data_IF_493489119078
#
_entry.id   IF_493489119078
#
_cell.length_a   1.000
_cell.length_b   1.000
_cell.length_c   1.000
_cell.angle_alpha   90.00
_cell.angle_beta   90.00
_cell.angle_gamma   90.00
#
_symmetry.space_group_name_H-M   'P 1'
#
loop_
_entity.id
_entity.type
_entity.pdbx_description
1 polymer ?
2 non-polymer ?
3 non-polymer ?
4 non-polymer ?
5 water ?
#
# COMPACT_ATOMS: atom_id res chain seq x y z
N UNK A 1 27.27 -0.67 1.78
CA UNK A 1 27.47 -2.15 2.01
C UNK A 1 27.57 -2.44 3.50
N UNK A 2 26.88 -3.51 3.91
CA UNK A 2 26.70 -3.83 5.31
C UNK A 2 25.56 -4.82 5.42
N UNK A 3 25.45 -5.45 6.59
CA UNK A 3 24.38 -6.39 6.88
C UNK A 3 24.04 -6.27 8.36
N UNK A 4 22.97 -6.93 8.79
CA UNK A 4 22.63 -6.97 10.21
C UNK A 4 23.24 -8.21 10.85
N UNK A 5 24.16 -7.99 11.78
CA UNK A 5 24.87 -9.14 12.40
C UNK A 5 24.07 -9.74 13.56
N UNK A 6 23.09 -9.00 14.10
CA UNK A 6 22.25 -9.52 15.17
C UNK A 6 21.19 -8.51 15.56
N UNK A 7 20.19 -9.00 16.31
CA UNK A 7 19.16 -8.14 16.81
C UNK A 7 18.97 -8.40 18.30
N UNK A 8 18.31 -7.44 18.93
CA UNK A 8 17.92 -7.54 20.34
C UNK A 8 16.42 -7.37 20.40
N UNK A 9 15.78 -8.37 21.01
CA UNK A 9 14.33 -8.39 21.21
C UNK A 9 14.02 -8.88 22.62
N UNK A 10 13.17 -8.13 23.34
CA UNK A 10 12.88 -8.45 24.73
C UNK A 10 14.17 -8.58 25.53
N UNK A 11 15.20 -7.78 25.17
CA UNK A 11 16.44 -7.76 25.91
C UNK A 11 17.38 -8.92 25.59
N UNK A 12 17.00 -9.81 24.66
CA UNK A 12 17.75 -10.99 24.31
C UNK A 12 18.40 -10.77 22.94
N UNK A 13 19.69 -11.08 22.86
CA UNK A 13 20.42 -11.04 21.60
C UNK A 13 20.21 -12.31 20.78
N UNK A 14 19.95 -12.10 19.47
CA UNK A 14 19.86 -13.14 18.49
C UNK A 14 20.86 -12.89 17.36
N UNK A 15 21.76 -13.84 17.13
CA UNK A 15 22.71 -13.73 16.04
C UNK A 15 22.01 -13.79 14.70
N UNK A 16 22.49 -12.97 13.76
CA UNK A 16 21.94 -12.85 12.44
C UNK A 16 22.55 -13.82 11.45
N UNK A 17 22.22 -13.58 10.18
CA UNK A 17 22.73 -14.41 9.11
C UNK A 17 24.05 -13.81 8.65
N UNK A 18 25.12 -14.52 8.93
CA UNK A 18 26.47 -14.00 8.68
C UNK A 18 26.83 -14.26 7.21
N UNK A 19 26.50 -13.27 6.39
CA UNK A 19 26.46 -13.42 4.96
C UNK A 19 27.86 -13.59 4.36
N UNK A 20 28.91 -13.25 5.11
CA UNK A 20 30.27 -13.49 4.61
C UNK A 20 30.82 -14.80 5.13
N UNK A 21 29.96 -15.68 5.68
CA UNK A 21 30.43 -16.96 6.21
C UNK A 21 29.43 -18.09 5.88
N UNK A 22 28.17 -17.88 6.25
CA UNK A 22 27.16 -18.94 6.21
C UNK A 22 26.88 -19.42 4.78
N UNK A 23 26.92 -18.57 3.73
CA UNK A 23 26.76 -19.09 2.36
C UNK A 23 27.80 -20.10 1.96
N UNK A 24 28.98 -20.00 2.57
CA UNK A 24 30.09 -20.83 2.22
C UNK A 24 30.13 -22.10 3.07
N UNK A 25 28.98 -22.72 3.31
CA UNK A 25 28.78 -23.84 4.19
C UNK A 25 27.66 -24.69 3.64
N UNK A 26 27.77 -26.00 3.82
CA UNK A 26 26.64 -26.87 3.51
C UNK A 26 25.48 -26.67 4.50
N UNK A 27 25.82 -26.56 5.78
CA UNK A 27 24.82 -26.63 6.90
C UNK A 27 25.12 -25.49 7.86
N UNK A 28 24.75 -24.25 7.47
CA UNK A 28 25.00 -23.09 8.31
C UNK A 28 24.14 -23.22 9.55
N UNK A 29 24.54 -22.52 10.61
CA UNK A 29 23.82 -22.50 11.86
C UNK A 29 22.39 -21.98 11.67
N UNK A 30 21.49 -22.49 12.51
CA UNK A 30 20.14 -22.00 12.60
C UNK A 30 20.13 -20.59 13.18
N UNK A 31 19.31 -19.71 12.57
CA UNK A 31 19.21 -18.32 13.03
C UNK A 31 17.76 -17.91 12.82
N UNK A 32 17.35 -16.85 13.52
CA UNK A 32 16.07 -16.23 13.20
C UNK A 32 16.07 -15.48 11.85
N UNK A 33 17.27 -15.17 11.36
CA UNK A 33 17.45 -14.37 10.16
C UNK A 33 17.42 -15.26 8.91
N UNK A 34 16.87 -14.72 7.84
CA UNK A 34 16.80 -15.42 6.56
C UNK A 34 18.22 -15.52 5.99
N UNK A 35 18.51 -16.62 5.30
CA UNK A 35 19.72 -16.72 4.52
C UNK A 35 19.61 -15.90 3.23
N UNK A 36 20.75 -15.45 2.70
CA UNK A 36 20.82 -14.74 1.45
C UNK A 36 22.11 -15.20 0.77
N UNK A 37 22.24 -14.84 -0.52
CA UNK A 37 23.53 -15.01 -1.18
C UNK A 37 24.15 -13.66 -1.52
N UNK A 38 23.87 -12.65 -0.67
CA UNK A 38 24.34 -11.28 -0.95
C UNK A 38 25.77 -11.11 -0.43
N UNK A 39 26.69 -11.93 -0.95
CA UNK A 39 28.01 -12.12 -0.30
C UNK A 39 28.90 -10.89 -0.49
N UNK A 40 28.55 -10.03 -1.44
CA UNK A 40 29.27 -8.78 -1.69
C UNK A 40 28.86 -7.70 -0.68
N UNK A 41 28.00 -8.06 0.30
CA UNK A 41 27.38 -7.08 1.25
C UNK A 41 26.56 -6.06 0.43
N UNK A 42 26.09 -6.52 -0.73
CA UNK A 42 25.44 -5.71 -1.69
C UNK A 42 23.95 -5.61 -1.44
N UNK A 43 23.28 -5.40 -2.54
CA UNK A 43 22.03 -4.72 -2.52
C UNK A 43 21.19 -5.27 -3.67
N UNK A 44 19.90 -4.95 -3.63
CA UNK A 44 18.98 -5.09 -4.73
C UNK A 44 18.59 -3.69 -5.20
N UNK A 45 18.88 -3.41 -6.48
CA UNK A 45 18.54 -2.11 -7.11
C UNK A 45 17.28 -2.27 -7.93
N UNK A 46 16.88 -1.19 -8.63
CA UNK A 46 15.60 -1.17 -9.29
C UNK A 46 15.44 -2.28 -10.29
N UNK A 47 16.52 -2.87 -10.79
CA UNK A 47 16.38 -3.93 -11.75
C UNK A 47 15.78 -5.19 -11.09
N UNK A 48 15.77 -5.25 -9.75
CA UNK A 48 15.30 -6.37 -9.02
C UNK A 48 14.03 -6.14 -8.19
N UNK A 49 13.39 -4.99 -8.33
CA UNK A 49 12.24 -4.71 -7.49
C UNK A 49 11.05 -5.62 -7.76
N UNK A 50 10.96 -6.19 -8.97
CA UNK A 50 9.90 -7.11 -9.25
C UNK A 50 10.37 -8.55 -9.22
N UNK A 51 11.63 -8.77 -8.81
CA UNK A 51 12.13 -10.10 -8.58
C UNK A 51 11.90 -10.51 -7.13
N UNK A 52 11.80 -11.81 -6.84
CA UNK A 52 11.65 -12.27 -5.47
C UNK A 52 12.87 -11.86 -4.61
N UNK A 53 13.99 -11.48 -5.24
CA UNK A 53 15.16 -11.05 -4.51
C UNK A 53 14.86 -9.86 -3.60
N UNK A 54 13.85 -9.05 -3.94
CA UNK A 54 13.61 -7.83 -3.17
C UNK A 54 12.97 -8.18 -1.82
N UNK A 55 12.34 -9.35 -1.73
CA UNK A 55 11.54 -9.69 -0.54
C UNK A 55 12.43 -9.74 0.70
N UNK A 56 13.46 -10.59 0.70
CA UNK A 56 14.34 -10.79 1.83
C UNK A 56 15.83 -10.79 1.39
N UNK A 57 16.10 -10.15 0.26
CA UNK A 57 17.42 -10.10 -0.35
C UNK A 57 17.66 -11.30 -1.26
N UNK A 58 18.81 -11.25 -1.92
CA UNK A 58 19.12 -12.20 -2.99
C UNK A 58 19.01 -13.64 -2.51
N UNK A 59 18.20 -14.41 -3.26
CA UNK A 59 18.13 -15.87 -3.08
C UNK A 59 17.68 -16.23 -1.65
N UNK A 60 16.92 -15.35 -0.99
CA UNK A 60 16.72 -15.58 0.44
C UNK A 60 15.90 -16.84 0.70
N UNK A 61 16.27 -17.55 1.76
CA UNK A 61 15.52 -18.70 2.25
C UNK A 61 15.22 -18.53 3.75
N UNK A 62 14.13 -19.18 4.17
CA UNK A 62 13.57 -19.03 5.50
C UNK A 62 14.61 -19.24 6.61
N UNK A 63 14.61 -18.35 7.59
CA UNK A 63 15.28 -18.65 8.82
C UNK A 63 14.54 -19.77 9.55
N UNK A 64 15.28 -20.58 10.28
CA UNK A 64 14.70 -21.77 10.95
C UNK A 64 14.21 -21.46 12.36
N UNK A 65 14.72 -20.40 12.98
CA UNK A 65 14.31 -20.02 14.35
C UNK A 65 13.39 -18.79 14.32
N UNK A 66 12.76 -18.54 15.48
CA UNK A 66 11.92 -17.37 15.68
C UNK A 66 12.25 -16.69 17.03
N UNK A 67 12.26 -15.36 17.04
CA UNK A 67 12.45 -14.57 18.26
C UNK A 67 11.12 -14.08 18.82
N UNK A 68 10.92 -14.22 20.13
CA UNK A 68 9.72 -13.59 20.73
C UNK A 68 9.97 -12.10 21.00
N UNK A 69 8.92 -11.31 20.89
CA UNK A 69 9.00 -9.90 21.22
C UNK A 69 7.64 -9.41 21.70
N UNK A 70 7.63 -8.66 22.79
CA UNK A 70 6.37 -8.08 23.30
C UNK A 70 5.90 -6.95 22.40
N UNK A 71 4.60 -6.98 22.05
CA UNK A 71 3.97 -5.85 21.42
C UNK A 71 4.22 -4.59 22.28
N UNK A 72 4.58 -3.50 21.63
CA UNK A 72 4.83 -2.21 22.23
C UNK A 72 6.30 -2.03 22.58
N UNK A 73 7.11 -3.07 22.46
CA UNK A 73 8.53 -2.98 22.83
C UNK A 73 9.39 -2.71 21.59
N UNK A 74 10.67 -2.43 21.84
CA UNK A 74 11.63 -2.04 20.85
C UNK A 74 12.51 -3.23 20.42
N UNK A 75 12.80 -3.29 19.11
CA UNK A 75 13.80 -4.18 18.54
C UNK A 75 14.99 -3.33 18.10
N UNK A 76 16.21 -3.81 18.42
CA UNK A 76 17.41 -3.18 17.97
C UNK A 76 18.05 -4.02 16.87
N UNK A 77 18.44 -3.37 15.76
CA UNK A 77 19.12 -4.04 14.68
C UNK A 77 20.56 -3.56 14.67
N UNK A 78 21.52 -4.47 14.88
CA UNK A 78 22.93 -4.09 14.90
C UNK A 78 23.46 -4.27 13.48
N UNK A 79 23.64 -3.14 12.79
CA UNK A 79 24.26 -3.14 11.47
C UNK A 79 25.78 -3.19 11.61
N UNK A 80 26.45 -3.82 10.65
CA UNK A 80 27.87 -3.70 10.51
C UNK A 80 28.12 -2.25 10.05
N UNK A 81 29.29 -1.70 10.38
CA UNK A 81 29.55 -0.26 10.26
C UNK A 81 29.15 0.25 8.86
N UNK A 82 28.19 1.20 8.83
CA UNK A 82 27.50 1.64 7.65
C UNK A 82 28.24 2.86 7.10
N UNK A 83 28.49 2.93 5.78
CA UNK A 83 29.20 4.08 5.22
C UNK A 83 28.37 5.36 5.30
N UNK A 84 29.01 6.44 5.75
CA UNK A 84 28.39 7.73 5.88
C UNK A 84 27.90 8.22 4.51
N UNK A 85 28.52 7.73 3.43
CA UNK A 85 28.12 8.14 2.07
C UNK A 85 26.71 7.67 1.73
N UNK A 86 26.33 6.54 2.31
CA UNK A 86 25.11 5.81 1.86
C UNK A 86 23.84 6.33 2.56
N UNK A 87 23.59 7.61 2.35
CA UNK A 87 22.48 8.31 2.94
C UNK A 87 21.15 7.74 2.42
N UNK A 88 20.20 7.57 3.32
CA UNK A 88 18.89 7.19 2.91
C UNK A 88 18.01 6.74 4.06
N UNK A 89 16.77 6.39 3.74
CA UNK A 89 15.79 6.03 4.74
C UNK A 89 15.98 4.64 5.33
N UNK A 90 15.43 4.46 6.53
CA UNK A 90 15.30 3.12 7.14
C UNK A 90 13.82 2.82 7.18
N UNK A 91 13.43 1.62 6.74
CA UNK A 91 12.03 1.28 6.69
C UNK A 91 11.91 -0.12 7.25
N UNK A 92 10.85 -0.37 8.03
CA UNK A 92 10.66 -1.67 8.66
C UNK A 92 9.21 -2.10 8.42
N UNK A 93 9.04 -3.39 8.12
CA UNK A 93 7.76 -3.98 7.77
C UNK A 93 7.52 -5.24 8.60
N UNK A 94 6.23 -5.61 8.73
CA UNK A 94 5.81 -6.93 9.26
C UNK A 94 4.89 -7.57 8.22
N UNK A 95 5.15 -8.83 7.93
CA UNK A 95 4.21 -9.71 7.16
C UNK A 95 3.82 -10.87 8.01
N UNK A 96 2.50 -11.21 8.13
CA UNK A 96 2.06 -12.36 8.91
C UNK A 96 2.44 -13.66 8.20
N UNK A 97 2.83 -14.68 8.99
CA UNK A 97 3.21 -15.97 8.47
C UNK A 97 2.00 -16.90 8.53
N UNK A 98 1.01 -16.54 9.35
CA UNK A 98 -0.22 -17.35 9.50
C UNK A 98 0.15 -18.81 9.82
N UNK A 99 1.20 -18.97 10.61
CA UNK A 99 1.77 -20.19 11.04
C UNK A 99 3.23 -19.94 11.26
N UNK A 100 4.02 -21.01 11.37
CA UNK A 100 5.46 -20.92 11.58
C UNK A 100 6.14 -20.24 10.37
N UNK A 101 6.96 -19.21 10.63
CA UNK A 101 7.64 -18.47 9.59
C UNK A 101 8.74 -19.33 8.95
N UNK A 102 9.16 -20.38 9.64
CA UNK A 102 10.20 -21.32 9.10
C UNK A 102 9.67 -22.01 7.84
N UNK A 103 8.34 -22.04 7.65
CA UNK A 103 7.78 -22.73 6.47
C UNK A 103 6.75 -21.88 5.76
N UNK A 104 6.91 -20.54 5.81
CA UNK A 104 6.11 -19.67 5.01
C UNK A 104 6.82 -19.52 3.66
N UNK A 105 6.06 -19.48 2.60
CA UNK A 105 6.60 -19.13 1.29
C UNK A 105 6.77 -17.62 1.16
N UNK A 106 8.01 -17.13 0.98
CA UNK A 106 8.24 -15.69 0.99
C UNK A 106 7.40 -14.89 -0.03
N UNK A 107 7.06 -15.50 -1.17
CA UNK A 107 6.34 -14.80 -2.20
C UNK A 107 4.89 -14.51 -1.77
N UNK A 108 4.40 -15.20 -0.73
CA UNK A 108 3.02 -14.99 -0.23
C UNK A 108 2.94 -13.86 0.79
N UNK A 109 4.10 -13.40 1.26
CA UNK A 109 4.11 -12.44 2.35
C UNK A 109 3.57 -11.10 1.87
N UNK A 110 2.73 -10.51 2.73
CA UNK A 110 2.14 -9.20 2.51
C UNK A 110 2.63 -8.28 3.64
N UNK A 111 3.52 -7.36 3.29
CA UNK A 111 4.20 -6.51 4.24
C UNK A 111 3.42 -5.23 4.54
N UNK A 112 3.40 -4.91 5.83
CA UNK A 112 2.84 -3.71 6.40
C UNK A 112 4.00 -2.86 6.93
N UNK A 113 4.09 -1.64 6.45
CA UNK A 113 5.11 -0.71 6.98
C UNK A 113 4.73 -0.31 8.40
N UNK A 114 5.61 -0.57 9.37
CA UNK A 114 5.36 -0.26 10.79
C UNK A 114 6.27 0.86 11.29
N UNK A 115 7.37 1.18 10.59
CA UNK A 115 8.26 2.27 10.93
C UNK A 115 8.95 2.76 9.67
N UNK A 116 9.19 4.06 9.60
CA UNK A 116 9.98 4.61 8.51
C UNK A 116 10.53 5.96 8.90
N UNK A 117 11.83 6.14 8.67
CA UNK A 117 12.42 7.46 8.80
C UNK A 117 13.22 7.78 7.55
N UNK A 118 13.22 9.07 7.18
CA UNK A 118 13.81 9.50 5.90
C UNK A 118 14.85 10.56 6.08
N UNK A 119 14.56 11.71 5.46
CA UNK A 119 15.43 12.86 5.53
C UNK A 119 15.19 13.63 6.82
N UNK A 120 16.24 13.80 7.61
CA UNK A 120 16.17 14.47 8.93
C UNK A 120 16.50 15.95 8.78
N UNK A 121 17.54 16.26 8.00
CA UNK A 121 17.91 17.65 7.83
C UNK A 121 18.56 17.82 6.48
N UNK A 122 17.83 18.42 5.56
CA UNK A 122 18.34 18.58 4.19
C UNK A 122 18.78 19.99 3.86
N UNK A 123 19.01 20.83 4.85
CA UNK A 123 19.40 22.24 4.63
C UNK A 123 20.75 22.34 3.89
N UNK A 124 21.64 21.37 4.05
CA UNK A 124 22.92 21.32 3.37
C UNK A 124 23.06 19.97 2.69
N UNK A 125 22.58 19.84 1.43
CA UNK A 125 22.60 18.56 0.73
C UNK A 125 24.00 18.01 0.67
N UNK A 126 24.16 16.69 0.82
CA UNK A 126 23.09 15.69 0.84
C UNK A 126 22.38 15.55 2.17
N UNK A 127 22.88 16.20 3.21
CA UNK A 127 22.14 16.32 4.46
C UNK A 127 22.26 15.08 5.37
N UNK A 128 21.36 15.06 6.36
CA UNK A 128 21.32 14.07 7.43
C UNK A 128 20.07 13.23 7.26
N UNK A 129 20.27 11.92 7.29
CA UNK A 129 19.22 10.95 7.05
C UNK A 129 19.10 9.94 8.19
N UNK A 130 18.04 9.13 8.13
CA UNK A 130 17.78 8.10 9.11
C UNK A 130 19.03 7.23 9.31
N UNK A 131 19.74 6.87 8.21
CA UNK A 131 20.91 5.99 8.37
C UNK A 131 22.04 6.70 9.13
N UNK A 132 22.11 8.02 9.02
CA UNK A 132 23.11 8.77 9.81
C UNK A 132 22.78 8.70 11.30
N UNK A 133 21.50 8.71 11.67
CA UNK A 133 21.09 8.59 13.08
C UNK A 133 21.46 7.20 13.61
N UNK A 134 21.23 6.19 12.79
CA UNK A 134 21.64 4.81 13.06
C UNK A 134 23.16 4.75 13.33
N UNK A 135 23.96 5.36 12.45
CA UNK A 135 25.39 5.32 12.58
C UNK A 135 25.79 5.89 13.94
N UNK A 136 25.25 7.07 14.28
CA UNK A 136 25.59 7.77 15.50
C UNK A 136 25.16 6.96 16.75
N UNK A 137 24.11 6.17 16.60
CA UNK A 137 23.60 5.35 17.71
C UNK A 137 24.33 4.01 17.74
N UNK A 138 25.68 4.01 17.71
CA UNK A 138 26.42 2.77 17.83
C UNK A 138 26.03 1.81 16.69
N UNK A 139 25.74 2.36 15.50
CA UNK A 139 25.40 1.62 14.30
C UNK A 139 24.25 0.66 14.62
N UNK A 140 23.25 1.17 15.30
CA UNK A 140 22.11 0.38 15.74
C UNK A 140 20.83 1.12 15.38
N UNK A 141 19.94 0.42 14.67
CA UNK A 141 18.63 0.94 14.38
C UNK A 141 17.63 0.42 15.43
N UNK A 142 16.61 1.22 15.75
CA UNK A 142 15.59 0.78 16.69
C UNK A 142 14.19 0.92 16.05
N UNK A 143 13.32 -0.05 16.34
CA UNK A 143 11.93 -0.05 15.83
C UNK A 143 10.98 -0.54 16.92
N UNK A 144 9.91 0.21 17.15
CA UNK A 144 8.87 -0.19 18.07
C UNK A 144 7.83 -1.09 17.38
N UNK A 145 7.63 -2.30 17.92
CA UNK A 145 6.51 -3.14 17.50
C UNK A 145 5.26 -2.49 18.05
N UNK A 146 4.23 -2.17 17.23
CA UNK A 146 3.03 -1.52 17.78
C UNK A 146 2.38 -2.33 18.90
N UNK A 147 1.97 -1.67 20.00
CA UNK A 147 1.28 -2.38 21.06
C UNK A 147 -0.04 -2.97 20.59
N UNK A 148 -0.65 -2.36 19.58
CA UNK A 148 -1.94 -2.87 19.12
C UNK A 148 -1.81 -4.12 18.22
N UNK A 149 -0.60 -4.51 17.82
CA UNK A 149 -0.46 -5.49 16.76
C UNK A 149 -0.90 -6.84 17.30
N UNK A 150 -1.57 -7.62 16.45
CA UNK A 150 -2.09 -8.89 16.86
C UNK A 150 -0.97 -9.88 17.16
N UNK A 151 -1.12 -10.75 18.17
CA UNK A 151 -0.13 -11.78 18.43
C UNK A 151 -0.05 -12.73 17.24
N UNK A 152 1.16 -13.15 16.90
CA UNK A 152 1.35 -14.04 15.82
C UNK A 152 2.79 -14.11 15.38
N UNK A 153 3.03 -14.92 14.34
CA UNK A 153 4.34 -15.08 13.73
C UNK A 153 4.40 -14.18 12.52
N UNK A 154 5.48 -13.40 12.41
CA UNK A 154 5.64 -12.44 11.36
C UNK A 154 7.07 -12.48 10.86
N UNK A 155 7.23 -12.23 9.56
CA UNK A 155 8.54 -11.85 9.07
C UNK A 155 8.70 -10.34 9.25
N UNK A 156 9.80 -9.96 9.90
CA UNK A 156 10.19 -8.59 10.15
C UNK A 156 11.22 -8.25 9.08
N UNK A 157 10.89 -7.31 8.19
CA UNK A 157 11.74 -6.93 7.05
C UNK A 157 12.26 -5.52 7.31
N UNK A 158 13.54 -5.40 7.64
CA UNK A 158 14.20 -4.16 7.98
C UNK A 158 15.14 -3.77 6.86
N UNK A 159 15.08 -2.53 6.41
CA UNK A 159 15.72 -2.15 5.15
C UNK A 159 16.34 -0.75 5.23
N UNK A 160 17.55 -0.60 4.69
CA UNK A 160 18.10 0.72 4.34
C UNK A 160 17.99 0.86 2.83
N UNK A 161 17.64 2.03 2.35
CA UNK A 161 17.76 2.32 0.93
C UNK A 161 18.80 3.41 0.77
N UNK A 162 19.95 3.08 0.23
CA UNK A 162 21.01 4.06 0.03
C UNK A 162 20.77 4.80 -1.29
N UNK A 163 20.84 6.14 -1.22
CA UNK A 163 20.42 6.99 -2.30
C UNK A 163 21.59 7.77 -2.94
N UNK A 164 22.82 7.40 -2.65
CA UNK A 164 23.97 8.16 -3.12
C UNK A 164 24.09 8.18 -4.65
N UNK A 165 23.50 7.20 -5.34
CA UNK A 165 23.49 7.17 -6.80
C UNK A 165 22.06 7.10 -7.35
N UNK A 166 21.05 7.53 -6.57
CA UNK A 166 19.66 7.30 -6.87
C UNK A 166 19.07 8.31 -7.85
N UNK A 167 19.85 9.28 -8.27
CA UNK A 167 19.37 10.17 -9.31
C UNK A 167 19.25 9.45 -10.63
N UNK A 168 19.99 8.36 -10.80
CA UNK A 168 19.92 7.54 -12.01
C UNK A 168 18.81 6.49 -11.87
N UNK A 169 18.15 6.15 -12.97
CA UNK A 169 17.23 5.03 -12.93
C UNK A 169 17.96 3.76 -12.46
N UNK A 170 17.30 3.04 -11.53
CA UNK A 170 17.79 1.80 -10.89
C UNK A 170 19.03 2.06 -10.03
N UNK A 171 19.23 3.32 -9.63
CA UNK A 171 20.40 3.73 -8.87
C UNK A 171 20.28 3.52 -7.37
N UNK A 172 19.07 3.51 -6.86
CA UNK A 172 18.92 3.33 -5.41
C UNK A 172 19.31 1.90 -5.07
N UNK A 173 19.91 1.73 -3.89
CA UNK A 173 20.44 0.43 -3.45
C UNK A 173 19.68 -0.03 -2.21
N UNK A 174 18.88 -1.08 -2.33
CA UNK A 174 18.08 -1.54 -1.20
C UNK A 174 18.81 -2.66 -0.47
N UNK A 175 18.80 -2.58 0.87
CA UNK A 175 19.49 -3.55 1.69
C UNK A 175 18.47 -4.13 2.68
N UNK A 176 17.58 -5.03 2.22
CA UNK A 176 16.64 -5.67 3.13
C UNK A 176 17.23 -6.83 3.92
N UNK A 177 16.81 -6.92 5.18
CA UNK A 177 17.21 -7.98 6.03
C UNK A 177 15.95 -8.49 6.75
N UNK A 178 15.74 -9.82 6.71
CA UNK A 178 14.53 -10.40 7.26
C UNK A 178 14.83 -11.26 8.48
N UNK A 179 13.84 -11.32 9.38
CA UNK A 179 13.93 -12.03 10.65
C UNK A 179 12.55 -12.60 10.96
N UNK A 180 12.53 -13.79 11.56
CA UNK A 180 11.31 -14.37 12.08
C UNK A 180 11.04 -13.94 13.52
N UNK A 181 9.86 -13.40 13.76
CA UNK A 181 9.49 -12.97 15.13
C UNK A 181 8.09 -13.49 15.45
N UNK A 182 7.85 -13.57 16.75
CA UNK A 182 6.58 -13.94 17.34
C UNK A 182 6.25 -12.78 18.30
N UNK A 183 5.22 -12.02 17.94
CA UNK A 183 4.72 -10.93 18.76
C UNK A 183 3.81 -11.52 19.81
N UNK A 184 4.06 -11.15 21.07
CA UNK A 184 3.36 -11.67 22.25
C UNK A 184 2.67 -10.50 22.93
N UNK A 185 1.69 -10.80 23.82
CA UNK A 185 0.93 -9.76 24.55
C UNK A 185 0.47 -8.64 23.64
N UNK A 186 -0.19 -9.01 22.53
CA UNK A 186 -0.56 -8.10 21.49
C UNK A 186 -2.01 -7.63 21.60
N UNK A 187 -2.38 -6.73 20.69
CA UNK A 187 -3.74 -6.24 20.52
C UNK A 187 -4.50 -7.06 19.48
N UNK A 188 -5.35 -6.38 18.72
CA UNK A 188 -6.15 -7.06 17.70
C UNK A 188 -5.87 -6.50 16.30
N UNK A 189 -4.91 -5.58 16.18
CA UNK A 189 -4.81 -4.87 14.91
C UNK A 189 -3.74 -5.49 14.03
N UNK A 190 -3.91 -5.30 12.71
CA UNK A 190 -3.01 -5.75 11.69
C UNK A 190 -3.29 -4.87 10.48
N UNK A 191 -2.25 -4.46 9.76
CA UNK A 191 -2.45 -3.72 8.58
C UNK A 191 -2.72 -4.61 7.39
N UNK A 192 -3.11 -3.95 6.32
CA UNK A 192 -3.30 -4.56 5.02
C UNK A 192 -1.98 -4.47 4.26
N UNK A 193 -1.38 -5.60 4.02
CA UNK A 193 -0.01 -5.61 3.53
C UNK A 193 0.09 -5.59 2.02
N UNK A 194 1.32 -5.39 1.55
CA UNK A 194 1.69 -5.30 0.16
C UNK A 194 2.73 -6.37 -0.15
N UNK A 195 2.57 -7.07 -1.26
CA UNK A 195 3.54 -8.11 -1.65
C UNK A 195 4.92 -7.46 -1.78
N UNK A 196 5.97 -8.22 -1.43
CA UNK A 196 7.33 -7.73 -1.52
C UNK A 196 7.65 -7.20 -2.92
N UNK A 197 7.19 -7.91 -3.97
CA UNK A 197 7.50 -7.46 -5.34
C UNK A 197 6.60 -6.31 -5.83
N UNK A 198 5.73 -5.80 -4.95
CA UNK A 198 4.90 -4.64 -5.22
C UNK A 198 5.30 -3.45 -4.35
N UNK A 199 6.34 -3.60 -3.49
CA UNK A 199 6.71 -2.46 -2.62
C UNK A 199 7.23 -1.23 -3.37
N UNK A 200 8.12 -1.45 -4.35
CA UNK A 200 8.85 -0.38 -4.95
C UNK A 200 8.85 -0.50 -6.48
N UNK A 201 8.88 0.64 -7.13
CA UNK A 201 9.13 0.73 -8.55
C UNK A 201 10.25 1.72 -8.81
N UNK A 202 11.00 1.54 -9.91
CA UNK A 202 12.16 2.34 -10.12
C UNK A 202 11.84 3.83 -10.43
N UNK A 203 10.61 4.14 -10.78
CA UNK A 203 10.25 5.53 -11.04
C UNK A 203 9.54 6.15 -9.84
N UNK A 204 9.42 5.43 -8.71
CA UNK A 204 8.84 6.07 -7.51
C UNK A 204 9.61 7.33 -7.09
N UNK A 205 8.88 8.36 -6.59
CA UNK A 205 9.49 9.62 -6.23
C UNK A 205 10.59 9.56 -5.15
N UNK A 206 10.47 8.60 -4.23
CA UNK A 206 11.51 8.43 -3.19
C UNK A 206 12.54 7.39 -3.57
N UNK A 207 12.43 6.84 -4.78
CA UNK A 207 13.45 5.92 -5.32
C UNK A 207 14.39 6.62 -6.30
N UNK A 208 13.80 7.30 -7.31
CA UNK A 208 14.56 8.07 -8.23
C UNK A 208 14.57 9.50 -7.71
N UNK A 209 15.61 9.75 -6.93
CA UNK A 209 15.68 10.92 -6.09
C UNK A 209 17.12 11.40 -6.04
N UNK A 210 17.29 12.70 -6.21
CA UNK A 210 18.60 13.36 -6.17
C UNK A 210 18.85 14.02 -4.80
N UNK A 211 19.74 13.43 -4.01
CA UNK A 211 20.00 13.94 -2.67
C UNK A 211 20.93 15.16 -2.69
N UNK A 212 21.53 15.49 -3.84
CA UNK A 212 22.61 16.42 -3.85
C UNK A 212 22.12 17.81 -4.23
N UNK A 213 20.91 17.92 -4.77
CA UNK A 213 20.35 19.20 -5.10
C UNK A 213 19.45 19.69 -3.98
N UNK A 214 18.97 20.92 -4.12
CA UNK A 214 18.11 21.56 -3.11
C UNK A 214 17.01 20.60 -2.64
N UNK A 215 16.88 20.48 -1.31
CA UNK A 215 15.94 19.52 -0.73
C UNK A 215 14.75 20.23 -0.07
N UNK A 216 14.38 21.43 -0.55
CA UNK A 216 13.21 22.15 -0.01
C UNK A 216 11.89 21.42 -0.29
N UNK A 217 11.90 20.44 -1.22
CA UNK A 217 10.73 19.62 -1.43
C UNK A 217 10.64 18.40 -0.51
N UNK A 218 11.63 18.21 0.34
CA UNK A 218 11.62 17.13 1.30
C UNK A 218 12.03 15.84 0.62
N UNK A 219 11.57 14.74 1.19
CA UNK A 219 11.86 13.39 0.72
C UNK A 219 10.65 12.52 1.00
N UNK A 220 9.95 12.03 -0.06
CA UNK A 220 8.79 11.20 0.15
C UNK A 220 9.27 9.75 0.40
N UNK A 221 9.09 9.24 1.60
CA UNK A 221 9.57 7.87 1.88
C UNK A 221 8.79 6.90 0.99
N UNK A 222 9.49 5.99 0.29
CA UNK A 222 8.84 5.03 -0.59
C UNK A 222 8.17 3.90 0.17
N UNK A 223 7.42 3.10 -0.58
CA UNK A 223 6.72 1.99 -0.01
C UNK A 223 5.30 2.38 0.35
N UNK A 224 4.54 1.40 0.82
CA UNK A 224 3.13 1.59 1.15
C UNK A 224 2.95 2.36 2.48
N UNK A 225 1.69 2.65 2.80
CA UNK A 225 1.38 3.59 3.86
C UNK A 225 1.80 3.04 5.23
N UNK A 226 2.27 3.96 6.10
CA UNK A 226 2.67 3.61 7.42
C UNK A 226 1.44 3.20 8.24
N UNK A 227 1.52 2.05 8.88
CA UNK A 227 0.52 1.60 9.87
C UNK A 227 0.40 2.61 11.01
N UNK A 228 -0.84 3.01 11.31
CA UNK A 228 -1.14 3.87 12.48
C UNK A 228 -1.55 2.99 13.67
N UNK B 1 -24.92 2.38 3.87
CA UNK B 1 -24.88 3.82 3.45
C UNK B 1 -23.58 4.43 3.96
N UNK B 2 -22.95 5.21 3.08
CA UNK B 2 -21.70 5.86 3.39
C UNK B 2 -21.18 6.55 2.14
N UNK B 3 -20.15 7.39 2.28
CA UNK B 3 -19.55 8.09 1.18
C UNK B 3 -18.11 8.48 1.59
N UNK B 4 -17.34 9.02 0.65
CA UNK B 4 -15.99 9.43 0.98
C UNK B 4 -16.00 10.91 1.39
N UNK B 5 -15.50 11.20 2.59
CA UNK B 5 -15.52 12.58 3.10
C UNK B 5 -14.22 13.31 2.77
N UNK B 6 -13.16 12.58 2.39
CA UNK B 6 -11.94 13.23 2.06
C UNK B 6 -10.87 12.24 1.61
N UNK B 7 -9.78 12.76 1.02
CA UNK B 7 -8.70 11.91 0.61
C UNK B 7 -7.37 12.52 1.06
N UNK B 8 -6.35 11.67 1.14
CA UNK B 8 -4.96 12.15 1.33
C UNK B 8 -4.12 11.64 0.17
N UNK B 9 -3.43 12.58 -0.45
CA UNK B 9 -2.57 12.31 -1.58
C UNK B 9 -1.32 13.19 -1.46
N UNK B 10 -0.16 12.56 -1.63
CA UNK B 10 1.16 13.25 -1.49
C UNK B 10 1.21 14.03 -0.16
N UNK B 11 0.66 13.45 0.91
CA UNK B 11 0.67 14.04 2.25
C UNK B 11 -0.27 15.21 2.46
N UNK B 12 -1.18 15.43 1.52
CA UNK B 12 -2.03 16.54 1.54
C UNK B 12 -3.47 16.04 1.66
N UNK B 13 -4.24 16.74 2.47
CA UNK B 13 -5.67 16.47 2.66
C UNK B 13 -6.50 17.27 1.66
N UNK B 14 -7.50 16.58 1.05
CA UNK B 14 -8.47 17.16 0.15
C UNK B 14 -9.84 16.77 0.65
N UNK B 15 -10.72 17.76 0.84
CA UNK B 15 -12.09 17.49 1.21
C UNK B 15 -12.86 16.89 0.06
N UNK B 16 -13.76 15.98 0.44
CA UNK B 16 -14.65 15.34 -0.48
C UNK B 16 -15.91 16.12 -0.71
N UNK B 17 -16.81 15.52 -1.47
CA UNK B 17 -18.11 16.07 -1.65
C UNK B 17 -18.98 15.60 -0.48
N UNK B 18 -19.28 16.52 0.43
CA UNK B 18 -19.96 16.20 1.65
C UNK B 18 -21.46 16.11 1.38
N UNK B 19 -21.94 14.92 1.04
CA UNK B 19 -23.25 14.75 0.46
C UNK B 19 -24.37 14.97 1.52
N UNK B 20 -23.98 15.03 2.79
CA UNK B 20 -24.84 15.35 3.91
C UNK B 20 -24.91 16.86 4.18
N UNK B 21 -24.24 17.68 3.35
CA UNK B 21 -24.19 19.14 3.62
C UNK B 21 -24.31 19.92 2.30
N UNK B 22 -23.42 19.64 1.34
CA UNK B 22 -23.27 20.44 0.14
C UNK B 22 -24.53 20.47 -0.73
N UNK B 23 -25.30 19.37 -0.90
CA UNK B 23 -26.54 19.46 -1.68
C UNK B 23 -27.54 20.46 -1.05
N UNK B 24 -27.39 20.72 0.24
CA UNK B 24 -28.33 21.57 1.01
C UNK B 24 -27.80 23.01 1.03
N UNK B 25 -27.12 23.42 -0.06
CA UNK B 25 -26.54 24.73 -0.18
C UNK B 25 -26.70 25.21 -1.62
N UNK B 26 -26.83 26.53 -1.81
CA UNK B 26 -26.79 27.11 -3.17
C UNK B 26 -25.39 27.10 -3.75
N UNK B 27 -24.39 27.40 -2.93
CA UNK B 27 -23.02 27.52 -3.40
C UNK B 27 -22.07 26.77 -2.51
N UNK B 28 -22.08 25.44 -2.55
CA UNK B 28 -21.14 24.65 -1.77
C UNK B 28 -19.74 24.90 -2.26
N UNK B 29 -18.77 24.60 -1.39
CA UNK B 29 -17.36 24.78 -1.72
C UNK B 29 -16.96 23.90 -2.92
N UNK B 30 -15.98 24.38 -3.67
CA UNK B 30 -15.33 23.61 -4.65
C UNK B 30 -14.57 22.44 -3.99
N UNK B 31 -14.45 21.34 -4.74
CA UNK B 31 -13.83 20.13 -4.30
C UNK B 31 -13.29 19.42 -5.55
N UNK B 32 -12.31 18.54 -5.30
CA UNK B 32 -11.85 17.60 -6.32
C UNK B 32 -12.92 16.55 -6.62
N UNK B 33 -13.84 16.36 -5.67
CA UNK B 33 -14.83 15.33 -5.75
C UNK B 33 -16.03 15.81 -6.58
N UNK B 34 -16.65 14.88 -7.28
CA UNK B 34 -17.81 15.20 -8.07
C UNK B 34 -19.02 15.37 -7.14
N UNK B 35 -19.88 16.34 -7.48
CA UNK B 35 -21.12 16.46 -6.75
C UNK B 35 -22.07 15.34 -7.15
N UNK B 36 -22.97 14.98 -6.23
CA UNK B 36 -23.97 13.97 -6.51
C UNK B 36 -25.25 14.40 -5.81
N UNK B 37 -26.33 13.71 -6.17
CA UNK B 37 -27.57 13.91 -5.47
C UNK B 37 -27.90 12.71 -4.56
N UNK B 38 -26.91 11.92 -4.16
CA UNK B 38 -27.16 10.71 -3.38
C UNK B 38 -27.24 11.04 -1.88
N UNK B 39 -28.20 11.91 -1.55
CA UNK B 39 -28.31 12.50 -0.24
C UNK B 39 -28.82 11.49 0.80
N UNK B 40 -29.34 10.35 0.32
CA UNK B 40 -29.67 9.19 1.16
C UNK B 40 -28.40 8.41 1.57
N UNK B 41 -27.21 8.84 1.12
CA UNK B 41 -25.94 8.12 1.29
C UNK B 41 -26.10 6.72 0.68
N UNK B 42 -26.89 6.64 -0.40
CA UNK B 42 -27.26 5.45 -1.05
C UNK B 42 -26.35 5.07 -2.21
N UNK B 43 -26.92 4.20 -3.05
CA UNK B 43 -26.12 3.46 -3.98
C UNK B 43 -26.79 3.49 -5.35
N UNK B 44 -26.04 3.05 -6.36
CA UNK B 44 -26.58 2.77 -7.66
C UNK B 44 -26.74 1.24 -7.77
N UNK B 45 -27.95 0.76 -8.07
CA UNK B 45 -28.18 -0.68 -8.22
C UNK B 45 -28.19 -1.05 -9.71
N UNK B 46 -28.47 -2.33 -9.98
CA UNK B 46 -28.32 -2.83 -11.33
C UNK B 46 -29.25 -2.16 -12.33
N UNK B 47 -30.35 -1.53 -11.87
CA UNK B 47 -31.21 -0.78 -12.80
C UNK B 47 -30.53 0.48 -13.34
N UNK B 48 -29.43 0.93 -12.70
CA UNK B 48 -28.70 2.10 -13.11
C UNK B 48 -27.39 1.80 -13.79
N UNK B 49 -27.09 0.51 -14.04
CA UNK B 49 -25.78 0.16 -14.61
C UNK B 49 -25.58 0.63 -16.05
N UNK B 50 -26.65 0.93 -16.77
CA UNK B 50 -26.49 1.54 -18.11
C UNK B 50 -26.94 3.00 -18.12
N UNK B 51 -27.17 3.56 -16.94
CA UNK B 51 -27.47 4.96 -16.83
C UNK B 51 -26.17 5.70 -16.54
N UNK B 52 -26.09 7.00 -16.86
CA UNK B 52 -24.92 7.80 -16.47
C UNK B 52 -24.72 7.84 -14.93
N UNK B 53 -25.73 7.53 -14.13
CA UNK B 53 -25.59 7.52 -12.66
C UNK B 53 -24.46 6.56 -12.21
N UNK B 54 -24.17 5.49 -12.95
CA UNK B 54 -23.18 4.52 -12.50
C UNK B 54 -21.78 5.13 -12.64
N UNK B 55 -21.59 6.15 -13.46
CA UNK B 55 -20.24 6.63 -13.74
C UNK B 55 -19.63 7.24 -12.48
N UNK B 56 -20.28 8.25 -11.91
CA UNK B 56 -19.77 8.96 -10.74
C UNK B 56 -20.87 9.15 -9.69
N UNK B 57 -21.91 8.28 -9.69
CA UNK B 57 -23.02 8.30 -8.73
C UNK B 57 -24.08 9.31 -9.19
N UNK B 58 -25.18 9.37 -8.43
CA UNK B 58 -26.45 9.98 -8.92
C UNK B 58 -26.24 11.41 -9.42
N UNK B 59 -26.64 11.65 -10.68
CA UNK B 59 -26.73 13.01 -11.22
C UNK B 59 -25.39 13.72 -11.10
N UNK B 60 -24.30 12.97 -11.13
CA UNK B 60 -23.00 13.55 -10.80
C UNK B 60 -22.58 14.64 -11.78
N UNK B 61 -21.97 15.68 -11.21
CA UNK B 61 -21.43 16.79 -11.98
C UNK B 61 -19.95 16.99 -11.60
N UNK B 62 -19.16 17.41 -12.58
CA UNK B 62 -17.70 17.54 -12.42
C UNK B 62 -17.31 18.30 -11.14
N UNK B 63 -16.31 17.73 -10.47
CA UNK B 63 -15.53 18.47 -9.51
C UNK B 63 -14.82 19.63 -10.18
N UNK B 64 -14.65 20.72 -9.44
CA UNK B 64 -14.04 21.90 -10.00
C UNK B 64 -12.53 21.92 -9.77
N UNK B 65 -12.04 21.20 -8.75
CA UNK B 65 -10.63 21.21 -8.43
C UNK B 65 -9.97 19.90 -8.81
N UNK B 66 -8.64 19.89 -8.81
CA UNK B 66 -7.85 18.69 -9.19
C UNK B 66 -6.73 18.50 -8.18
N UNK B 67 -6.55 17.26 -7.67
CA UNK B 67 -5.51 16.93 -6.69
C UNK B 67 -4.31 16.33 -7.42
N UNK B 68 -3.11 16.66 -6.93
CA UNK B 68 -1.88 16.12 -7.48
C UNK B 68 -1.48 14.86 -6.71
N UNK B 69 -0.98 13.87 -7.44
CA UNK B 69 -0.48 12.66 -6.82
C UNK B 69 0.65 12.08 -7.67
N UNK B 70 1.74 11.68 -7.01
CA UNK B 70 2.85 11.04 -7.72
C UNK B 70 2.50 9.59 -8.06
N UNK B 71 2.72 9.22 -9.33
CA UNK B 71 2.56 7.86 -9.72
C UNK B 71 3.41 6.99 -8.81
N UNK B 72 2.85 5.86 -8.43
CA UNK B 72 3.49 4.86 -7.59
C UNK B 72 3.22 5.09 -6.10
N UNK B 73 2.68 6.27 -5.77
CA UNK B 73 2.29 6.58 -4.40
C UNK B 73 0.83 6.19 -4.14
N UNK B 74 0.43 6.22 -2.88
CA UNK B 74 -0.92 5.76 -2.51
C UNK B 74 -1.83 6.93 -2.17
N UNK B 75 -3.11 6.72 -2.45
CA UNK B 75 -4.15 7.65 -2.04
C UNK B 75 -4.95 6.96 -0.97
N UNK B 76 -5.27 7.71 0.09
CA UNK B 76 -6.08 7.26 1.21
C UNK B 76 -7.49 7.82 1.00
N UNK B 77 -8.51 6.95 0.99
CA UNK B 77 -9.89 7.38 0.86
C UNK B 77 -10.56 7.21 2.21
N UNK B 78 -11.05 8.32 2.78
CA UNK B 78 -11.64 8.28 4.09
C UNK B 78 -13.15 8.10 3.94
N UNK B 79 -13.64 6.91 4.19
CA UNK B 79 -15.06 6.62 4.12
C UNK B 79 -15.70 7.00 5.45
N UNK B 80 -16.98 7.34 5.42
CA UNK B 80 -17.78 7.43 6.61
C UNK B 80 -17.86 5.99 7.17
N UNK B 81 -18.34 5.84 8.41
CA UNK B 81 -18.27 4.55 9.11
C UNK B 81 -19.10 3.51 8.34
N UNK B 82 -18.47 2.44 7.85
CA UNK B 82 -19.11 1.48 6.91
C UNK B 82 -19.79 0.36 7.68
N UNK B 83 -21.04 -0.04 7.33
CA UNK B 83 -21.73 -1.07 8.09
C UNK B 83 -21.03 -2.42 7.98
N UNK B 84 -20.84 -3.09 9.14
CA UNK B 84 -20.09 -4.35 9.16
C UNK B 84 -20.77 -5.40 8.29
N UNK B 85 -22.10 -5.34 8.22
CA UNK B 85 -22.91 -6.27 7.40
C UNK B 85 -22.57 -6.19 5.92
N UNK B 86 -22.08 -5.03 5.46
CA UNK B 86 -22.05 -4.68 4.04
C UNK B 86 -20.75 -5.18 3.39
N UNK B 87 -20.55 -6.50 3.40
CA UNK B 87 -19.39 -7.14 2.85
C UNK B 87 -19.32 -6.95 1.33
N UNK B 88 -18.11 -6.66 0.82
CA UNK B 88 -17.96 -6.60 -0.61
C UNK B 88 -16.61 -6.07 -1.04
N UNK B 89 -16.38 -6.09 -2.36
CA UNK B 89 -15.12 -5.61 -2.92
C UNK B 89 -14.96 -4.09 -2.95
N UNK B 90 -13.69 -3.67 -3.02
CA UNK B 90 -13.30 -2.26 -3.31
C UNK B 90 -12.60 -2.29 -4.68
N UNK B 91 -13.02 -1.41 -5.59
CA UNK B 91 -12.47 -1.38 -6.95
C UNK B 91 -12.15 0.09 -7.24
N UNK B 92 -11.01 0.34 -7.89
CA UNK B 92 -10.63 1.67 -8.24
C UNK B 92 -10.18 1.75 -9.70
N UNK B 93 -10.65 2.82 -10.37
CA UNK B 93 -10.42 3.01 -11.80
C UNK B 93 -9.84 4.38 -12.07
N UNK B 94 -9.16 4.50 -13.22
CA UNK B 94 -8.73 5.78 -13.75
C UNK B 94 -9.27 5.96 -15.15
N UNK B 95 -9.82 7.13 -15.46
CA UNK B 95 -10.18 7.49 -16.86
C UNK B 95 -9.47 8.78 -17.18
N UNK B 96 -8.77 8.84 -18.33
CA UNK B 96 -8.08 10.07 -18.70
C UNK B 96 -9.09 11.16 -19.02
N UNK B 97 -8.81 12.41 -18.64
CA UNK B 97 -9.69 13.54 -19.01
C UNK B 97 -9.37 14.11 -20.38
N UNK B 98 -8.15 13.85 -20.87
CA UNK B 98 -7.68 14.28 -22.20
C UNK B 98 -7.86 15.80 -22.29
N UNK B 99 -7.44 16.49 -21.22
CA UNK B 99 -7.80 17.90 -20.99
C UNK B 99 -8.19 18.10 -19.53
N UNK B 100 -8.93 19.18 -19.27
CA UNK B 100 -9.29 19.56 -17.89
C UNK B 100 -10.42 18.65 -17.38
N UNK B 101 -10.18 18.02 -16.22
CA UNK B 101 -11.20 17.15 -15.63
C UNK B 101 -12.44 17.96 -15.21
N UNK B 102 -12.29 19.27 -15.03
CA UNK B 102 -13.41 20.13 -14.59
C UNK B 102 -14.44 20.29 -15.71
N UNK B 103 -14.04 20.03 -16.95
CA UNK B 103 -14.92 20.22 -18.08
C UNK B 103 -15.15 18.93 -18.90
N UNK B 104 -14.58 17.78 -18.55
CA UNK B 104 -14.79 16.58 -19.32
C UNK B 104 -16.24 16.11 -19.17
N UNK B 105 -16.77 15.60 -20.26
CA UNK B 105 -18.06 15.01 -20.25
C UNK B 105 -17.96 13.58 -19.73
N UNK B 106 -18.64 13.32 -18.60
CA UNK B 106 -18.49 12.04 -17.94
C UNK B 106 -18.88 10.84 -18.82
N UNK B 107 -19.82 11.02 -19.77
CA UNK B 107 -20.26 9.89 -20.60
C UNK B 107 -19.16 9.49 -21.58
N UNK B 108 -18.11 10.31 -21.70
CA UNK B 108 -17.02 10.02 -22.63
C UNK B 108 -15.83 9.35 -21.92
N UNK B 109 -15.90 9.23 -20.58
CA UNK B 109 -14.77 8.70 -19.84
C UNK B 109 -14.66 7.20 -20.07
N UNK B 110 -13.42 6.72 -20.19
CA UNK B 110 -13.11 5.31 -20.39
C UNK B 110 -12.20 4.88 -19.25
N UNK B 111 -12.75 4.01 -18.41
CA UNK B 111 -12.17 3.68 -17.14
C UNK B 111 -11.32 2.40 -17.26
N UNK B 112 -10.13 2.47 -16.69
CA UNK B 112 -9.20 1.33 -16.54
C UNK B 112 -9.19 0.93 -15.06
N UNK B 113 -9.40 -0.35 -14.80
CA UNK B 113 -9.33 -0.87 -13.43
C UNK B 113 -7.86 -0.91 -12.98
N UNK B 114 -7.51 -0.15 -11.96
CA UNK B 114 -6.08 -0.06 -11.50
C UNK B 114 -5.83 -0.82 -10.20
N UNK B 115 -6.87 -1.10 -9.44
CA UNK B 115 -6.79 -1.82 -8.19
C UNK B 115 -8.15 -2.47 -7.92
N UNK B 116 -8.12 -3.65 -7.29
CA UNK B 116 -9.32 -4.28 -6.90
C UNK B 116 -8.99 -5.31 -5.83
N UNK B 117 -9.80 -5.35 -4.78
CA UNK B 117 -9.73 -6.38 -3.77
C UNK B 117 -11.15 -6.89 -3.52
N UNK B 118 -11.27 -8.22 -3.36
CA UNK B 118 -12.52 -8.89 -3.26
C UNK B 118 -12.68 -9.68 -1.97
N UNK B 119 -12.91 -10.99 -2.15
CA UNK B 119 -13.03 -11.90 -1.05
C UNK B 119 -11.64 -12.26 -0.55
N UNK B 120 -11.38 -12.00 0.75
CA UNK B 120 -10.05 -12.20 1.34
C UNK B 120 -9.99 -13.57 2.03
N UNK B 121 -11.06 -13.96 2.72
CA UNK B 121 -11.12 -15.30 3.29
C UNK B 121 -12.57 -15.72 3.44
N UNK B 122 -13.00 -16.63 2.55
CA UNK B 122 -14.33 -17.16 2.50
C UNK B 122 -14.50 -18.54 3.10
N UNK B 123 -13.60 -18.96 3.99
CA UNK B 123 -13.61 -20.36 4.47
C UNK B 123 -14.91 -20.67 5.23
N UNK B 124 -15.48 -19.66 5.90
CA UNK B 124 -16.82 -19.75 6.39
C UNK B 124 -17.58 -18.48 5.99
N UNK B 125 -18.69 -18.65 5.26
CA UNK B 125 -19.46 -17.50 4.79
C UNK B 125 -20.03 -16.69 5.94
N UNK B 126 -20.09 -15.35 5.78
CA UNK B 126 -19.78 -14.65 4.56
C UNK B 126 -18.28 -14.39 4.46
N UNK B 127 -17.58 -14.54 5.57
CA UNK B 127 -16.14 -14.38 5.54
C UNK B 127 -15.73 -12.92 5.49
N UNK B 128 -14.49 -12.73 5.08
CA UNK B 128 -13.74 -11.51 5.24
C UNK B 128 -13.52 -10.95 3.84
N UNK B 129 -13.85 -9.66 3.65
CA UNK B 129 -13.80 -8.99 2.34
C UNK B 129 -12.95 -7.74 2.42
N UNK B 130 -12.67 -7.14 1.25
CA UNK B 130 -11.91 -5.90 1.18
C UNK B 130 -12.50 -4.84 2.10
N UNK B 131 -13.83 -4.72 2.11
CA UNK B 131 -14.43 -3.69 2.93
C UNK B 131 -14.14 -3.92 4.41
N UNK B 132 -13.98 -5.18 4.86
CA UNK B 132 -13.62 -5.43 6.25
C UNK B 132 -12.22 -4.93 6.58
N UNK B 133 -11.30 -5.04 5.63
CA UNK B 133 -9.93 -4.51 5.82
C UNK B 133 -9.99 -2.99 5.91
N UNK B 134 -10.85 -2.36 5.10
CA UNK B 134 -11.05 -0.92 5.09
C UNK B 134 -11.55 -0.46 6.46
N UNK B 135 -12.56 -1.15 6.97
CA UNK B 135 -13.14 -0.80 8.28
C UNK B 135 -12.03 -0.86 9.33
N UNK B 136 -11.26 -1.92 9.31
CA UNK B 136 -10.19 -2.10 10.31
C UNK B 136 -9.14 -0.97 10.27
N UNK B 137 -8.89 -0.34 9.11
CA UNK B 137 -7.93 0.75 8.92
C UNK B 137 -8.66 2.10 9.10
N UNK B 138 -9.41 2.24 10.20
CA UNK B 138 -10.19 3.44 10.55
C UNK B 138 -10.98 3.90 9.31
N UNK B 139 -11.68 2.92 8.72
CA UNK B 139 -12.61 3.15 7.59
C UNK B 139 -11.92 3.92 6.47
N UNK B 140 -10.68 3.51 6.15
CA UNK B 140 -9.88 4.15 5.13
C UNK B 140 -9.39 3.10 4.14
N UNK B 141 -9.65 3.34 2.86
CA UNK B 141 -9.13 2.52 1.80
C UNK B 141 -7.82 3.13 1.32
N UNK B 142 -6.86 2.28 0.97
CA UNK B 142 -5.56 2.74 0.49
C UNK B 142 -5.30 2.08 -0.86
N UNK B 143 -5.03 2.89 -1.90
CA UNK B 143 -4.87 2.42 -3.27
C UNK B 143 -3.59 3.01 -3.85
N UNK B 144 -2.78 2.16 -4.50
CA UNK B 144 -1.60 2.59 -5.19
C UNK B 144 -1.96 3.03 -6.60
N UNK B 145 -1.59 4.26 -6.92
CA UNK B 145 -1.57 4.69 -8.31
C UNK B 145 -0.44 3.95 -9.02
N UNK B 146 -0.69 3.22 -10.13
CA UNK B 146 0.36 2.45 -10.80
C UNK B 146 1.58 3.29 -11.14
N UNK B 147 2.77 2.79 -10.75
CA UNK B 147 3.94 3.52 -10.81
C UNK B 147 4.37 3.83 -12.24
N UNK B 148 3.90 3.06 -13.21
CA UNK B 148 4.26 3.19 -14.59
C UNK B 148 3.23 4.05 -15.34
N UNK B 149 2.16 4.45 -14.66
CA UNK B 149 1.06 5.16 -15.35
C UNK B 149 1.54 6.49 -15.92
N UNK B 150 0.98 6.84 -17.08
CA UNK B 150 1.32 8.07 -17.80
C UNK B 150 0.82 9.26 -16.98
N UNK B 151 1.63 10.31 -16.87
CA UNK B 151 1.21 11.52 -16.15
C UNK B 151 0.07 12.17 -16.94
N UNK B 152 -0.81 12.86 -16.22
CA UNK B 152 -1.90 13.52 -16.86
C UNK B 152 -3.06 13.70 -15.93
N UNK B 153 -4.13 14.28 -16.45
CA UNK B 153 -5.33 14.48 -15.71
C UNK B 153 -6.25 13.24 -15.84
N UNK B 154 -6.83 12.79 -14.70
CA UNK B 154 -7.70 11.59 -14.70
C UNK B 154 -8.83 11.77 -13.71
N UNK B 155 -9.97 11.17 -14.06
CA UNK B 155 -11.01 10.94 -13.04
C UNK B 155 -10.70 9.61 -12.41
N UNK B 156 -10.59 9.62 -11.09
CA UNK B 156 -10.36 8.46 -10.24
C UNK B 156 -11.72 8.07 -9.69
N UNK B 157 -12.14 6.85 -10.03
CA UNK B 157 -13.43 6.33 -9.65
C UNK B 157 -13.20 5.21 -8.63
N UNK B 158 -13.53 5.50 -7.37
CA UNK B 158 -13.29 4.57 -6.28
C UNK B 158 -14.65 4.04 -5.83
N UNK B 159 -14.80 2.72 -5.65
CA UNK B 159 -16.09 2.15 -5.47
C UNK B 159 -16.05 1.03 -4.45
N UNK B 160 -17.10 0.95 -3.60
CA UNK B 160 -17.40 -0.25 -2.84
C UNK B 160 -18.66 -0.84 -3.46
N UNK B 161 -18.70 -2.16 -3.60
CA UNK B 161 -19.92 -2.81 -3.96
C UNK B 161 -20.36 -3.65 -2.77
N UNK B 162 -21.48 -3.30 -2.13
CA UNK B 162 -21.96 -4.11 -1.04
C UNK B 162 -22.75 -5.28 -1.58
N UNK B 163 -22.48 -6.48 -1.03
CA UNK B 163 -23.01 -7.69 -1.56
C UNK B 163 -23.89 -8.42 -0.54
N UNK B 164 -24.18 -7.82 0.62
CA UNK B 164 -25.07 -8.48 1.57
C UNK B 164 -26.41 -8.75 0.88
N UNK B 165 -26.81 -7.83 0.00
CA UNK B 165 -28.13 -7.82 -0.70
C UNK B 165 -28.04 -8.41 -2.12
N UNK B 166 -26.86 -8.89 -2.53
CA UNK B 166 -26.56 -9.26 -3.91
C UNK B 166 -27.12 -10.62 -4.35
N UNK B 167 -27.70 -11.43 -3.44
CA UNK B 167 -28.26 -12.65 -3.88
C UNK B 167 -29.48 -12.44 -4.74
N UNK B 168 -30.13 -11.29 -4.57
CA UNK B 168 -31.31 -10.87 -5.28
C UNK B 168 -30.89 -10.11 -6.54
N UNK B 169 -31.67 -10.32 -7.60
CA UNK B 169 -31.39 -9.51 -8.82
C UNK B 169 -31.52 -8.02 -8.49
N UNK B 170 -30.56 -7.25 -9.02
CA UNK B 170 -30.45 -5.81 -8.80
C UNK B 170 -30.13 -5.51 -7.34
N UNK B 171 -29.67 -6.51 -6.60
CA UNK B 171 -29.51 -6.32 -5.14
C UNK B 171 -28.17 -5.72 -4.76
N UNK B 172 -27.13 -5.97 -5.56
CA UNK B 172 -25.79 -5.41 -5.27
C UNK B 172 -25.91 -3.88 -5.22
N UNK B 173 -25.21 -3.28 -4.25
CA UNK B 173 -25.30 -1.85 -4.01
C UNK B 173 -23.93 -1.25 -4.36
N UNK B 174 -23.88 -0.46 -5.44
CA UNK B 174 -22.66 0.17 -5.87
C UNK B 174 -22.54 1.57 -5.29
N UNK B 175 -21.33 1.85 -4.75
CA UNK B 175 -21.07 3.17 -4.11
C UNK B 175 -19.86 3.80 -4.79
N UNK B 176 -20.00 4.28 -6.05
CA UNK B 176 -18.89 4.95 -6.70
C UNK B 176 -18.70 6.37 -6.17
N UNK B 177 -17.43 6.81 -6.09
CA UNK B 177 -17.07 8.17 -5.71
C UNK B 177 -15.93 8.59 -6.63
N UNK B 178 -16.11 9.74 -7.29
CA UNK B 178 -15.15 10.22 -8.24
C UNK B 178 -14.40 11.45 -7.74
N UNK B 179 -13.13 11.52 -8.17
CA UNK B 179 -12.24 12.59 -7.81
C UNK B 179 -11.38 12.97 -8.99
N UNK B 180 -11.13 14.26 -9.21
CA UNK B 180 -10.20 14.72 -10.26
C UNK B 180 -8.75 14.69 -9.74
N UNK B 181 -7.88 13.95 -10.41
CA UNK B 181 -6.50 13.90 -10.00
C UNK B 181 -5.58 14.20 -11.18
N UNK B 182 -4.39 14.66 -10.82
CA UNK B 182 -3.31 14.90 -11.75
C UNK B 182 -2.15 14.00 -11.32
N UNK B 183 -1.84 13.01 -12.14
CA UNK B 183 -0.79 12.06 -11.86
C UNK B 183 0.51 12.68 -12.39
N UNK B 184 1.51 12.76 -11.51
CA UNK B 184 2.83 13.28 -11.86
C UNK B 184 3.86 12.14 -11.88
N UNK B 185 4.99 12.43 -12.53
CA UNK B 185 6.04 11.47 -12.64
C UNK B 185 5.66 10.31 -13.52
N UNK B 186 5.78 9.09 -12.98
CA UNK B 186 5.19 7.93 -13.61
C UNK B 186 6.03 7.41 -14.77
N UNK B 187 5.33 6.73 -15.67
CA UNK B 187 5.94 6.12 -16.84
C UNK B 187 5.18 6.53 -18.08
N UNK B 188 4.86 5.56 -18.92
CA UNK B 188 4.15 5.83 -20.16
C UNK B 188 2.99 4.86 -20.37
N UNK B 189 2.64 4.07 -19.36
CA UNK B 189 1.55 3.08 -19.52
C UNK B 189 0.17 3.74 -19.41
N UNK B 190 -0.80 3.25 -20.20
CA UNK B 190 -2.20 3.57 -20.05
C UNK B 190 -2.98 2.39 -20.63
N UNK B 191 -4.07 2.01 -19.99
CA UNK B 191 -5.04 1.10 -20.62
C UNK B 191 -5.99 1.90 -21.48
N UNK B 192 -6.85 1.25 -22.31
CA UNK B 192 -7.76 2.05 -23.21
C UNK B 192 -9.10 2.40 -22.53
N UNK B 193 -9.78 1.47 -21.86
CA UNK B 193 -10.61 1.70 -20.79
C UNK B 193 -11.98 1.32 -21.29
N UNK B 194 -12.96 1.23 -20.40
CA UNK B 194 -14.31 0.81 -20.63
C UNK B 194 -15.20 1.97 -20.19
N UNK B 195 -16.19 2.34 -21.00
CA UNK B 195 -17.20 3.33 -20.54
C UNK B 195 -17.85 2.88 -19.22
N UNK B 196 -18.21 3.86 -18.40
CA UNK B 196 -18.82 3.62 -17.14
C UNK B 196 -20.09 2.79 -17.30
N UNK B 197 -20.87 3.10 -18.33
CA UNK B 197 -22.15 2.44 -18.53
C UNK B 197 -21.96 1.03 -19.12
N UNK B 198 -20.72 0.59 -19.36
CA UNK B 198 -20.39 -0.77 -19.81
C UNK B 198 -19.68 -1.60 -18.73
N UNK B 199 -19.47 -1.02 -17.52
CA UNK B 199 -18.67 -1.75 -16.51
C UNK B 199 -19.38 -3.00 -16.01
N UNK B 200 -20.67 -2.90 -15.72
CA UNK B 200 -21.39 -3.91 -14.97
C UNK B 200 -22.75 -4.23 -15.59
N UNK B 201 -23.15 -5.51 -15.45
CA UNK B 201 -24.53 -5.96 -15.68
C UNK B 201 -25.05 -6.68 -14.44
N UNK B 202 -26.36 -6.62 -14.23
CA UNK B 202 -26.99 -7.28 -13.11
C UNK B 202 -26.93 -8.80 -13.24
N UNK B 203 -26.44 -9.32 -14.38
CA UNK B 203 -26.21 -10.76 -14.55
C UNK B 203 -24.78 -11.19 -14.24
N UNK B 204 -23.86 -10.25 -14.07
CA UNK B 204 -22.47 -10.62 -13.89
C UNK B 204 -22.36 -11.52 -12.66
N UNK B 205 -21.44 -12.51 -12.72
CA UNK B 205 -21.31 -13.47 -11.63
C UNK B 205 -20.84 -12.86 -10.29
N UNK B 206 -20.15 -11.71 -10.37
CA UNK B 206 -19.72 -10.97 -9.17
C UNK B 206 -20.73 -9.92 -8.72
N UNK B 207 -21.86 -9.80 -9.43
CA UNK B 207 -22.91 -8.88 -9.07
C UNK B 207 -24.08 -9.66 -8.50
N UNK B 208 -24.56 -10.67 -9.23
CA UNK B 208 -25.61 -11.52 -8.68
C UNK B 208 -24.91 -12.70 -8.03
N UNK B 209 -24.62 -12.53 -6.73
CA UNK B 209 -23.67 -13.40 -6.05
C UNK B 209 -24.19 -13.60 -4.63
N UNK B 210 -24.13 -14.84 -4.12
CA UNK B 210 -24.59 -15.18 -2.76
C UNK B 210 -23.38 -15.37 -1.83
N UNK B 211 -23.12 -14.36 -0.99
CA UNK B 211 -22.01 -14.41 -0.07
C UNK B 211 -22.29 -15.38 1.10
N UNK B 212 -23.54 -15.86 1.23
CA UNK B 212 -24.02 -16.60 2.43
C UNK B 212 -24.04 -18.12 2.18
N UNK B 213 -23.59 -18.53 1.01
CA UNK B 213 -23.44 -19.95 0.73
C UNK B 213 -21.96 -20.27 0.55
N UNK B 214 -21.67 -21.55 0.50
CA UNK B 214 -20.30 -22.02 0.31
C UNK B 214 -19.58 -21.13 -0.71
N UNK B 215 -18.42 -20.62 -0.32
CA UNK B 215 -17.62 -19.75 -1.15
C UNK B 215 -16.41 -20.49 -1.73
N UNK B 216 -16.53 -21.80 -1.85
CA UNK B 216 -15.43 -22.60 -2.39
C UNK B 216 -15.18 -22.31 -3.87
N UNK B 217 -16.16 -21.70 -4.57
CA UNK B 217 -15.95 -21.18 -5.91
C UNK B 217 -15.30 -19.80 -6.00
N UNK B 218 -14.97 -19.19 -4.86
CA UNK B 218 -14.30 -17.86 -4.83
C UNK B 218 -15.26 -16.73 -5.12
N UNK B 219 -14.72 -15.61 -5.60
CA UNK B 219 -15.52 -14.45 -5.90
C UNK B 219 -14.86 -13.75 -7.08
N UNK B 220 -15.52 -13.73 -8.26
CA UNK B 220 -14.96 -13.08 -9.44
C UNK B 220 -15.27 -11.58 -9.40
N UNK B 221 -14.24 -10.79 -9.22
CA UNK B 221 -14.43 -9.33 -9.11
C UNK B 221 -14.96 -8.84 -10.44
N UNK B 222 -16.05 -8.05 -10.40
CA UNK B 222 -16.64 -7.60 -11.63
C UNK B 222 -15.89 -6.45 -12.27
N UNK B 223 -16.37 -6.10 -13.47
CA UNK B 223 -15.78 -5.06 -14.20
C UNK B 223 -14.69 -5.59 -15.11
N UNK B 224 -14.05 -4.69 -15.88
CA UNK B 224 -13.02 -5.13 -16.83
C UNK B 224 -11.74 -5.59 -16.13
N UNK B 225 -10.81 -6.14 -16.90
CA UNK B 225 -9.61 -6.76 -16.35
C UNK B 225 -8.69 -5.69 -15.72
N UNK B 226 -8.06 -6.12 -14.63
CA UNK B 226 -7.12 -5.31 -13.88
C UNK B 226 -5.91 -4.99 -14.75
N UNK B 227 -5.57 -3.70 -14.84
CA UNK B 227 -4.37 -3.23 -15.50
C UNK B 227 -3.12 -3.86 -14.84
N UNK B 228 -2.15 -4.28 -15.67
CA UNK B 228 -0.83 -4.67 -15.12
C UNK B 228 0.30 -3.99 -15.90
X LIG C 1 28.10 0.32 -0.20
X LIG D 1 23.81 -10.22 26.22
X LIG D 1 22.95 -10.31 25.35
X LIG D 1 23.96 -9.17 26.90
X LIG D 1 24.64 -11.35 26.61
X LIG E 1 -0.79 -6.18 -3.32
X LIG E 1 -1.08 -4.97 -3.23
X LIG E 1 0.29 -6.60 -2.91
X LIG E 1 -1.74 -7.15 -3.94
X LIG F 1 11.52 -1.54 -11.28
X LIG F 1 10.33 -1.12 -11.26
X LIG F 1 12.34 -0.98 -10.58
X LIG F 1 12.03 -2.73 -12.12
X LIG G 1 0.22 -17.32 13.41
X LIG G 1 -0.44 -18.45 13.48
X LIG G 1 0.23 -16.10 12.81
X LIG G 1 1.27 -17.58 14.36
X LIG H 1 24.76 8.16 5.67
X LIG I 1 -26.30 0.83 3.47
X LIG J 1 -36.19 -4.55 -9.13
X LIG J 1 -37.46 -4.50 -9.27
X LIG J 1 -35.51 -3.50 -8.93
X LIG J 1 -35.42 -5.81 -9.25
#
# INVERSE_FOLDING_TARGET
>A
HGFVSGIVADGKYYGGYLVNQYPYMSNPPDTIAWSTTATDLGFVDGTGYQSPDIICHRDAKNGKLTATVAAGSQIEFQWTTWPESHHGPLITYLAPCNGDCATVDKTTLKFVKIAAQGLIDGSNPPGVWADDEMIANNNTATVTIPASYAPGNYVLRHEIIALHSAGNLNGAQNYPQCFNIQITGGGSAQGSGTAGTSLYKNTDPGIKFDIYSDLSGGYPIPGPALFNA
>B
HGFVSGIVADGKYYGGYLVNQYPYMSNPPDTIAWSTTATDLGFVDGTGYQSPDIICHRDAKNGKLTATVAAGSQIEFQWTTWPESHHGPLITYLAPCNGDCATVDKTTLKFVKIAAQGLIDGSNPPGVWADDEMIANNNTATVTIPASYAPGNYVLRHEIIALHSAGNLNGAQNYPQCFNIQITGGGSAQGSGTAGTSLYKNTDPGIKFDIYSDLSGGYPIPGPALFNA
>C hetero
1 CU CU
>D hetero
1 ACT C O OXT CH3
>E hetero
1 ACT C O OXT CH3
>F hetero
1 ACT C O OXT CH3
>G hetero
1 ACT C O OXT CH3
>H hetero
1 NA NA
>I hetero
1 CU CU
>J hetero
1 ACT C O OXT CH3
#
